data_IF_775573376087
#
_entry.id   IF_775573376087
#
_cell.length_a   1.000
_cell.length_b   1.000
_cell.length_c   1.000
_cell.angle_alpha   90.00
_cell.angle_beta   90.00
_cell.angle_gamma   90.00
#
_symmetry.space_group_name_H-M   'P 1'
#
loop_
_entity.id
_entity.type
_entity.pdbx_description
1 polymer ?
#
# COMPACT_ATOMS: atom_id res chain seq x y z
N UNK A 1 14.57 4.57 -4.90
CA UNK A 1 13.48 5.14 -4.42
C UNK A 1 12.16 5.30 -4.26
N UNK A 2 11.77 5.33 -3.12
CA UNK A 2 11.08 5.05 -2.21
C UNK A 2 9.46 5.09 -2.94
N UNK A 3 8.73 4.35 -2.86
CA UNK A 3 6.84 4.35 -3.21
C UNK A 3 6.41 3.92 -2.26
N UNK A 4 4.77 4.40 -2.32
CA UNK A 4 3.80 3.74 -1.64
C UNK A 4 2.70 3.25 -2.27
N UNK A 5 1.95 1.57 -2.24
CA UNK A 5 1.47 0.90 -2.62
C UNK A 5 -0.04 0.82 -1.83
N UNK A 6 -1.07 1.50 -2.44
CA UNK A 6 -2.38 0.84 -1.87
C UNK A 6 -2.93 0.02 -3.18
N UNK A 7 -3.54 -1.11 -2.57
CA UNK A 7 -4.63 -2.05 -3.34
C UNK A 7 -5.97 -2.19 -2.74
N UNK A 8 -6.93 -1.90 -4.36
CA UNK A 8 -8.39 -2.03 -3.33
C UNK A 8 -8.85 -3.12 -4.58
N UNK A 9 -9.48 -4.48 -4.19
CA UNK A 9 -10.22 -5.22 -4.67
C UNK A 9 -11.76 -4.98 -4.82
N UNK A 10 -12.22 -5.06 -5.84
CA UNK A 10 -14.08 -4.33 -5.92
C UNK A 10 -14.79 -4.86 -6.87
N UNK A 11 -16.20 -5.44 -7.00
CA UNK A 11 -17.17 -5.02 -7.56
C UNK A 11 -16.67 -3.88 -8.67
N UNK A 12 -17.11 -4.22 -10.11
CA UNK A 12 -16.98 -2.82 -10.90
C UNK A 12 -17.85 -1.82 -11.00
N UNK A 13 -19.48 -2.03 -10.73
CA UNK A 13 -20.14 -1.43 -10.03
C UNK A 13 -19.99 -0.19 -8.49
N UNK A 14 -19.02 -0.75 -7.92
CA UNK A 14 -18.53 -0.29 -7.11
C UNK A 14 -17.39 0.65 -6.92
N UNK A 15 -16.35 0.46 -8.15
CA UNK A 15 -15.30 0.87 -8.44
C UNK A 15 -15.16 2.58 -8.32
N UNK A 16 -16.41 3.54 -8.83
CA UNK A 16 -16.36 4.74 -8.15
C UNK A 16 -16.21 5.00 -6.62
N UNK A 17 -17.11 4.44 -5.74
CA UNK A 17 -17.34 4.47 -4.20
C UNK A 17 -16.39 3.62 -3.68
N UNK A 18 -15.65 3.37 -3.88
CA UNK A 18 -14.13 2.59 -3.69
C UNK A 18 -12.99 3.66 -3.92
N UNK A 19 -12.88 4.25 -5.29
CA UNK A 19 -12.00 5.84 -5.42
C UNK A 19 -12.33 6.35 -4.66
N UNK A 20 -13.09 6.96 -4.39
CA UNK A 20 -13.85 7.74 -3.41
C UNK A 20 -13.69 8.07 -2.15
N UNK A 21 -13.95 6.91 -1.70
CA UNK A 21 -13.59 6.38 -0.16
C UNK A 21 -11.44 6.35 0.33
N UNK A 22 -11.27 5.63 -0.66
CA UNK A 22 -9.70 5.62 -1.08
C UNK A 22 -9.14 7.02 -0.97
N UNK A 23 -9.89 8.22 -1.85
CA UNK A 23 -9.13 9.34 -1.43
C UNK A 23 -9.71 10.33 -0.23
N UNK A 24 -10.97 9.80 0.16
CA UNK A 24 -11.18 10.32 1.22
C UNK A 24 -10.02 9.95 2.57
N UNK A 25 -9.65 8.46 2.56
CA UNK A 25 -9.19 7.72 3.45
C UNK A 25 -7.25 8.68 3.37
N UNK A 26 -7.48 8.93 2.34
CA UNK A 26 -5.78 8.99 1.82
C UNK A 26 -5.39 10.90 2.18
N UNK A 27 -6.30 11.81 2.17
CA UNK A 27 -6.23 12.67 2.30
C UNK A 27 -6.86 13.46 4.07
N UNK A 28 -7.68 12.50 4.47
CA UNK A 28 -7.69 12.44 6.21
C UNK A 28 -8.13 11.00 6.82
N UNK A 29 -6.97 10.83 7.30
CA UNK A 29 -6.67 8.89 8.38
C UNK A 29 -7.93 9.46 9.17
N UNK A 30 -8.63 8.35 9.03
CA UNK A 30 -9.26 8.00 10.38
C UNK A 30 -8.94 8.27 11.86
N UNK A 31 -8.93 8.51 12.73
CA UNK A 31 -8.90 8.18 13.93
C UNK A 31 -9.32 7.96 14.70
N UNK A 32 -8.94 6.57 14.71
CA UNK A 32 -9.90 4.93 15.52
C UNK A 32 -8.53 4.60 16.28
N UNK A 33 -8.27 4.89 17.53
CA UNK A 33 -7.15 4.54 18.24
C UNK A 33 -7.75 2.92 18.25
N UNK A 34 -8.84 2.56 18.75
CA UNK A 34 -9.36 0.65 18.51
C UNK A 34 -8.64 0.38 17.75
N UNK A 35 -9.35 0.62 16.33
CA UNK A 35 -8.83 0.14 14.90
C UNK A 35 -6.84 0.04 14.55
N UNK A 36 -6.33 1.34 15.20
CA UNK A 36 -4.68 1.28 15.20
C UNK A 36 -4.69 0.24 16.40
N UNK A 37 -4.40 0.00 17.54
CA UNK A 37 -4.12 -0.98 18.11
C UNK A 37 -4.40 -2.52 17.86
N UNK A 38 -5.36 -2.44 17.20
CA UNK A 38 -5.72 -3.97 16.44
C UNK A 38 -4.85 -4.54 15.43
N UNK A 39 -4.59 -3.12 14.53
CA UNK A 39 -3.67 -3.18 13.66
C UNK A 39 -1.96 -3.72 14.40
N UNK A 40 -1.65 -2.60 14.93
CA UNK A 40 0.01 -3.32 15.96
C UNK A 40 0.03 -4.25 16.28
N UNK A 41 -1.15 -4.79 16.82
CA UNK A 41 -1.55 -6.50 17.36
C UNK A 41 -1.35 -7.62 16.15
N UNK A 42 -2.29 -6.97 15.47
CA UNK A 42 -2.09 -8.39 14.07
C UNK A 42 -0.69 -8.02 13.43
N UNK A 43 -0.47 -7.07 13.35
CA UNK A 43 1.14 -6.78 12.77
C UNK A 43 2.38 -7.51 13.37
N UNK A 44 2.26 -7.35 14.54
CA UNK A 44 3.17 -8.16 15.81
C UNK A 44 2.96 -10.13 15.60
N UNK A 45 1.54 -9.86 15.60
CA UNK A 45 1.40 -11.80 15.48
C UNK A 45 2.17 -11.84 14.30
N UNK A 46 1.85 -11.57 13.09
CA UNK A 46 2.56 -12.07 11.85
C UNK A 46 3.39 -11.86 11.67
N UNK A 47 4.17 -11.21 12.45
CA UNK A 47 5.99 -11.27 12.65
C UNK A 47 6.30 -12.66 13.39
N UNK A 48 5.56 -12.80 14.74
CA UNK A 48 5.60 -13.59 15.28
C UNK A 48 5.67 -14.93 14.62
N UNK A 49 4.83 -15.00 14.16
CA UNK A 49 4.05 -16.15 14.04
C UNK A 49 4.71 -16.69 12.07
N UNK A 50 5.89 -15.54 11.96
CA UNK A 50 6.24 -15.71 10.53
C UNK A 50 7.40 -17.04 10.37
N UNK A 51 7.09 -18.24 9.60
CA UNK A 51 7.96 -19.43 9.74
C UNK A 51 8.62 -18.47 8.52
N UNK A 52 10.14 -18.71 8.56
CA UNK A 52 11.33 -18.40 8.48
C UNK A 52 11.76 -19.77 7.43
N UNK A 53 12.23 -19.85 6.45
CA UNK A 53 12.78 -20.80 5.60
C UNK A 53 14.36 -20.20 5.27
N UNK A 54 14.86 -21.74 5.02
CA UNK A 54 16.47 -20.92 4.46
C UNK A 54 16.09 -19.84 3.82
N UNK A 55 15.84 -20.44 2.29
CA UNK A 55 15.74 -19.41 1.04
C UNK A 55 15.05 -18.09 1.48
N UNK A 56 14.05 -18.07 2.08
CA UNK A 56 13.49 -16.71 2.99
C UNK A 56 14.60 -16.11 3.46
N UNK A 57 15.67 -16.37 4.29
CA UNK A 57 16.59 -15.83 4.96
C UNK A 57 18.00 -15.28 3.87
N UNK A 58 18.27 -16.44 2.84
CA UNK A 58 18.75 -15.76 1.71
C UNK A 58 18.31 -14.46 0.91
N UNK A 59 17.46 -14.57 0.80
CA UNK A 59 16.06 -13.64 0.03
C UNK A 59 16.47 -12.41 0.46
N UNK A 60 15.91 -12.86 1.65
CA UNK A 60 15.71 -11.69 3.05
C UNK A 60 17.16 -10.72 3.12
N UNK A 61 18.23 -11.46 2.97
CA UNK A 61 19.78 -10.82 3.22
C UNK A 61 20.04 -10.41 1.77
N UNK A 62 19.89 -10.88 0.48
CA UNK A 62 19.95 -10.51 -0.87
C UNK A 62 19.09 -8.79 -1.17
N UNK A 63 17.89 -9.03 -0.48
CA UNK A 63 17.09 -8.03 -1.10
C UNK A 63 17.59 -6.12 0.26
N UNK A 64 18.27 -6.94 1.45
CA UNK A 64 19.05 -6.07 2.39
C UNK A 64 19.85 -5.20 1.52
N UNK A 65 20.65 -6.20 1.03
CA UNK A 65 21.83 -5.95 0.89
C UNK A 65 22.14 -4.97 -0.77
N UNK A 66 21.29 -5.07 -1.84
CA UNK A 66 20.67 -4.21 -2.75
C UNK A 66 20.08 -3.25 -2.49
N UNK A 67 19.57 -3.01 -1.46
CA UNK A 67 18.98 -1.30 -0.84
C UNK A 67 20.10 -0.86 0.34
N UNK A 68 21.20 -1.19 0.33
CA UNK A 68 22.54 -0.65 1.15
C UNK A 68 22.09 -0.78 2.78
N UNK A 69 21.11 -2.20 2.96
CA UNK A 69 21.10 -2.53 4.45
C UNK A 69 21.55 -3.40 4.92
N UNK A 70 22.48 -2.99 6.45
CA UNK A 70 23.42 -3.87 6.77
C UNK A 70 22.98 -4.74 8.20
N UNK A 71 21.23 -4.49 8.40
CA UNK A 71 20.90 -5.03 9.61
C UNK A 71 19.54 -5.93 9.61
N UNK A 72 19.02 -6.62 10.28
CA UNK A 72 17.58 -7.44 10.37
C UNK A 72 16.32 -6.31 10.19
N UNK A 73 15.92 -6.14 9.09
CA UNK A 73 14.69 -4.85 9.17
C UNK A 73 13.56 -5.30 9.92
N UNK A 74 13.34 -6.76 10.05
CA UNK A 74 11.97 -7.63 10.40
C UNK A 74 12.18 -7.22 12.14
N UNK A 75 13.39 -7.50 12.64
CA UNK A 75 13.82 -7.35 13.96
C UNK A 75 13.54 -5.70 14.49
N UNK A 76 13.72 -4.52 13.32
CA UNK A 76 14.01 -3.56 13.47
C UNK A 76 12.68 -3.26 14.17
N UNK A 77 12.19 -3.98 12.97
CA UNK A 77 10.15 -3.08 13.14
C UNK A 77 9.31 -4.34 14.26
N UNK A 78 9.54 -4.91 14.61
CA UNK A 78 9.43 -5.82 15.99
C UNK A 78 10.06 -4.64 17.01
N UNK A 79 10.95 -4.28 17.38
CA UNK A 79 11.46 -3.74 18.35
C UNK A 79 10.63 -2.06 18.10
N UNK A 80 10.53 -1.34 17.45
CA UNK A 80 9.17 0.12 16.89
C UNK A 80 8.41 -0.17 17.04
N UNK A 81 7.50 -1.30 15.98
CA UNK A 81 5.99 -1.14 16.44
C UNK A 81 5.17 -0.90 17.53
N UNK A 82 5.98 -1.45 18.95
CA UNK A 82 5.15 -0.99 20.42
C UNK A 82 5.02 0.33 20.73
N UNK A 83 6.19 1.17 19.71
CA UNK A 83 6.08 2.49 20.47
C UNK A 83 5.45 3.58 19.86
N UNK A 84 4.79 3.27 18.46
CA UNK A 84 4.32 3.41 17.11
C UNK A 84 3.23 4.38 18.26
N UNK A 85 2.36 5.76 18.16
CA UNK A 85 1.51 6.29 18.35
C UNK A 85 0.02 6.41 17.33
N UNK A 86 -0.75 6.82 17.13
CA UNK A 86 -1.74 7.14 16.16
C UNK A 86 -1.41 8.43 15.05
N UNK A 87 -1.02 9.25 16.08
CA UNK A 87 -0.30 10.59 15.99
C UNK A 87 0.82 10.24 15.06
N UNK A 88 1.98 9.31 15.28
CA UNK A 88 3.18 8.54 14.08
C UNK A 88 2.31 8.82 13.23
N UNK A 89 1.40 8.07 13.06
CA UNK A 89 1.12 7.33 11.71
C UNK A 89 0.16 8.46 10.87
N UNK A 90 -0.04 9.49 11.75
CA UNK A 90 -1.21 11.34 10.93
C UNK A 90 -0.12 11.64 10.22
N UNK A 91 1.50 12.12 11.47
CA UNK A 91 2.11 12.42 10.88
C UNK A 91 2.80 12.45 9.41
N UNK A 92 3.02 11.11 9.54
CA UNK A 92 3.85 10.19 8.73
C UNK A 92 3.05 10.57 7.45
N UNK A 93 1.20 10.23 7.47
CA UNK A 93 0.55 10.07 6.19
C UNK A 93 0.72 11.81 5.95
N UNK A 94 0.38 12.95 6.75
CA UNK A 94 0.24 14.11 5.90
C UNK A 94 2.01 14.58 5.37
N UNK A 95 2.74 14.27 6.16
CA UNK A 95 4.43 14.71 5.31
C UNK A 95 4.62 14.36 4.01
N UNK A 96 3.92 13.03 4.17
CA UNK A 96 4.40 11.90 2.83
C UNK A 96 3.50 11.21 1.61
N UNK A 97 2.24 11.51 1.93
CA UNK A 97 1.27 11.12 1.35
C UNK A 97 0.13 11.96 0.58
N UNK A 98 -0.28 12.75 1.82
CA UNK A 98 -1.85 13.98 1.48
C UNK A 98 -0.89 14.59 0.55
N UNK A 99 -1.61 14.66 -0.50
CA UNK A 99 -1.20 16.29 -1.66
C UNK A 99 -0.44 15.87 -2.56
N UNK A 100 0.41 14.66 -2.56
CA UNK A 100 0.90 13.86 -3.63
C UNK A 100 0.28 13.38 -4.44
N UNK A 101 0.81 13.40 -6.04
CA UNK A 101 0.66 13.16 -6.84
C UNK A 101 0.81 11.77 -7.02
N UNK A 102 0.04 10.46 -7.03
CA UNK A 102 -0.20 9.37 -7.57
C UNK A 102 -0.68 8.79 -9.03
N UNK A 103 -0.25 7.88 -9.33
CA UNK A 103 -0.21 7.06 -10.33
C UNK A 103 -1.31 6.24 -10.06
N UNK A 104 -3.02 6.01 -10.34
CA UNK A 104 -4.09 4.98 -10.15
C UNK A 104 -3.45 3.74 -11.27
N UNK A 105 -3.58 2.48 -11.19
CA UNK A 105 -3.47 1.45 -12.41
C UNK A 105 -4.80 0.76 -11.97
N UNK A 106 -5.94 0.83 -13.22
CA UNK A 106 -6.89 -0.33 -13.18
C UNK A 106 -6.92 -1.32 -13.88
N UNK A 107 -7.04 -2.65 -13.15
CA UNK A 107 -7.48 -3.47 -13.96
C UNK A 107 -8.98 -4.63 -13.94
N UNK A 108 -9.28 -4.42 -15.32
CA UNK A 108 -10.92 -4.49 -15.07
C UNK A 108 -11.67 -4.95 -16.34
N UNK A 109 -12.59 -5.65 -16.83
CA UNK A 109 -13.12 -5.41 -18.12
C UNK A 109 -13.84 -3.66 -18.56
N UNK A 110 -13.00 -3.21 -19.58
CA UNK A 110 -13.39 -1.78 -19.81
C UNK A 110 -15.01 -1.73 -19.78
N UNK A 111 -15.72 -2.63 -20.12
CA UNK A 111 -17.14 -2.62 -20.94
C UNK A 111 -18.05 -2.42 -19.28
N UNK A 112 -17.88 -2.90 -18.13
CA UNK A 112 -18.38 -3.16 -16.91
C UNK A 112 -17.45 -1.78 -16.13
N UNK A 113 -16.76 -0.88 -16.73
CA UNK A 113 -16.22 -0.02 -16.15
C UNK A 113 -17.03 1.09 -16.22
N UNK A 114 -17.47 2.30 -15.42
CA UNK A 114 -17.43 3.44 -15.38
C UNK A 114 -16.37 4.75 -15.93
N UNK A 115 -16.15 4.71 -17.04
CA UNK A 115 -15.26 5.08 -17.88
C UNK A 115 -15.07 6.73 -18.01
N UNK A 116 -16.28 7.08 -17.98
CA UNK A 116 -16.76 8.55 -18.25
C UNK A 116 -16.38 9.05 -16.73
N UNK A 117 -16.67 8.58 -15.76
CA UNK A 117 -16.46 9.29 -14.22
C UNK A 117 -14.74 9.29 -14.20
N UNK A 118 -14.27 8.26 -14.83
CA UNK A 118 -12.59 8.24 -14.34
C UNK A 118 -12.08 9.02 -15.38
N UNK A 119 -12.32 9.58 -16.36
CA UNK A 119 -11.79 10.56 -17.43
C UNK A 119 -12.03 11.98 -17.06
N UNK A 120 -13.44 11.81 -15.67
CA UNK A 120 -12.63 13.46 -14.79
C UNK A 120 -11.90 13.47 -14.20
N UNK A 121 -11.23 12.32 -13.06
CA UNK A 121 -10.87 11.87 -12.99
C UNK A 121 -8.92 12.39 -13.01
N UNK A 122 -8.57 11.94 -14.10
CA UNK A 122 -7.54 12.26 -15.02
C UNK A 122 -7.32 11.65 -16.07
N UNK A 123 -6.58 11.95 -17.22
CA UNK A 123 -6.57 11.28 -18.05
C UNK A 123 -6.23 9.72 -17.89
N UNK A 124 -6.78 9.03 -19.07
CA UNK A 124 -6.12 7.70 -19.02
C UNK A 124 -5.53 7.03 -20.01
N UNK A 125 -4.76 6.94 -19.83
CA UNK A 125 -3.62 5.70 -20.70
C UNK A 125 -4.57 4.00 -20.82
N UNK A 126 -4.86 3.57 -22.20
CA UNK A 126 -5.08 2.11 -21.90
C UNK A 126 -3.74 1.45 -22.37
N UNK A 127 -3.53 0.32 -21.94
CA UNK A 127 -1.88 -0.52 -21.93
C UNK A 127 -2.46 -1.89 -22.43
N UNK A 128 -1.55 -2.22 -23.58
CA UNK A 128 -2.06 -3.38 -24.10
C UNK A 128 -1.16 -4.65 -23.79
N UNK A 129 -1.59 -5.73 -23.87
CA UNK A 129 -0.93 -6.69 -23.22
C UNK A 129 0.91 -6.62 -23.67
N UNK A 130 1.15 -6.62 -24.95
CA UNK A 130 2.64 -6.43 -25.44
C UNK A 130 2.82 -5.10 -24.81
N UNK A 131 2.22 -3.51 -24.30
CA UNK A 131 2.89 -2.75 -23.50
C UNK A 131 3.27 -3.16 -22.30
N UNK A 132 2.93 -4.13 -21.37
CA UNK A 132 3.23 -4.49 -20.18
C UNK A 132 4.27 -5.74 -20.27
N UNK A 133 4.31 -6.66 -21.18
CA UNK A 133 4.59 -7.43 -21.02
C UNK A 133 6.02 -7.78 -21.73
N UNK A 134 5.70 -7.42 -23.13
CA UNK A 134 6.98 -7.26 -24.25
C UNK A 134 6.36 -8.34 -25.02
N UNK A 135 5.55 -8.70 -25.44
CA UNK A 135 5.45 -10.02 -26.52
C UNK A 135 4.04 -9.70 -27.14
#
# INVERSE_FOLDING_TARGET
>A
KDYFVKHIISQNDKMMDCIHVFDEITNNLPQNEASFNLAKQSLMKSIQSRRVTKDGVINAYLNAKLRGIDYDVTKLYYEQIPSLTLQDITNFEKQNIVGKPYRMVILGDEKNLDMKSLEKIAPIKRLSQEEIFGY
#
